data_IF_331920966786
#
_entry.id   IF_331920966786
#
_cell.length_a   1.000
_cell.length_b   1.000
_cell.length_c   1.000
_cell.angle_alpha   90.00
_cell.angle_beta   90.00
_cell.angle_gamma   90.00
#
_symmetry.space_group_name_H-M   'P 1'
#
loop_
_entity.id
_entity.type
_entity.pdbx_description
1 polymer ?
#
# COMPACT_ATOMS: atom_id res chain seq x y z
N UNK A 1 5.57 -17.76 1.58
CA UNK A 1 4.92 -17.40 2.58
C UNK A 1 4.11 -15.77 2.68
N UNK A 2 2.67 -16.32 2.43
CA UNK A 2 1.80 -15.50 1.92
C UNK A 2 1.94 -14.38 3.00
N UNK A 3 2.81 -13.02 2.63
CA UNK A 3 2.60 -12.10 3.12
C UNK A 3 1.67 -11.22 2.06
N UNK A 4 0.44 -10.63 2.87
CA UNK A 4 -0.41 -9.15 1.83
C UNK A 4 0.08 -8.13 2.10
N UNK A 5 0.81 -7.40 1.51
CA UNK A 5 1.33 -6.11 1.55
C UNK A 5 0.23 -4.85 0.13
N UNK A 6 -0.66 -4.72 1.73
CA UNK A 6 -1.74 -3.31 1.25
C UNK A 6 -1.42 -1.93 0.73
N UNK A 7 -1.08 -1.49 -0.12
CA UNK A 7 -0.50 -0.35 -0.44
C UNK A 7 -1.73 0.47 -0.94
N UNK A 8 -2.34 1.26 0.18
CA UNK A 8 -3.51 2.21 0.03
C UNK A 8 -2.85 3.57 -0.50
N UNK A 9 -3.13 4.22 -1.74
CA UNK A 9 -2.92 5.33 -2.26
C UNK A 9 -4.13 6.23 -1.99
N UNK A 10 -4.15 7.49 -0.94
CA UNK A 10 -5.04 7.76 -0.83
C UNK A 10 -5.18 9.50 -1.50
N UNK A 11 -4.07 9.86 -2.14
CA UNK A 11 -3.56 11.14 -2.43
C UNK A 11 -2.42 11.41 -2.73
N UNK A 12 -1.92 10.86 -3.86
CA UNK A 12 0.00 11.26 -3.96
C UNK A 12 0.12 12.17 -5.64
N UNK A 13 0.87 12.56 -5.31
CA UNK A 13 0.80 14.03 -6.58
C UNK A 13 2.15 13.45 -7.66
N UNK A 14 1.74 13.24 -9.04
CA UNK A 14 2.39 12.96 -9.96
C UNK A 14 2.85 11.98 -10.34
N UNK A 15 2.64 11.52 -11.36
CA UNK A 15 3.11 9.70 -12.51
C UNK A 15 4.07 9.25 -11.70
N UNK A 16 5.05 10.17 -11.91
CA UNK A 16 6.59 9.77 -11.38
C UNK A 16 7.04 8.83 -10.26
N UNK A 17 6.12 9.56 -8.83
CA UNK A 17 5.78 9.09 -7.99
C UNK A 17 5.58 7.74 -7.69
N UNK A 18 4.08 7.26 -8.64
CA UNK A 18 3.47 6.27 -8.33
C UNK A 18 3.97 5.03 -9.17
N UNK A 19 5.23 5.40 -9.94
CA UNK A 19 5.91 4.39 -10.53
C UNK A 19 6.89 3.76 -9.45
N UNK A 20 7.49 5.17 -9.18
CA UNK A 20 8.44 4.53 -8.06
C UNK A 20 8.19 3.63 -7.35
N UNK A 21 6.99 4.43 -6.49
CA UNK A 21 6.52 3.37 -5.17
C UNK A 21 6.24 1.97 -5.42
N UNK A 22 5.23 1.81 -6.56
CA UNK A 22 5.41 0.30 -7.08
C UNK A 22 6.48 -0.33 -7.17
N UNK A 23 7.81 0.24 -7.77
CA UNK A 23 9.07 -0.50 -8.19
C UNK A 23 9.40 -0.65 -6.78
N UNK A 24 9.36 0.44 -5.73
CA UNK A 24 10.10 0.18 -3.98
C UNK A 24 9.15 -1.28 -3.49
N UNK A 25 7.48 -1.35 -3.49
CA UNK A 25 7.07 -1.97 -3.66
C UNK A 25 6.96 -3.66 -3.54
N UNK A 26 7.12 -3.70 -5.26
CA UNK A 26 7.69 -4.97 -5.51
C UNK A 26 9.24 -5.19 -5.36
N UNK A 27 9.99 -4.75 -5.25
CA UNK A 27 11.55 -5.30 -4.90
C UNK A 27 10.86 -5.71 -3.38
N UNK A 28 10.39 -4.76 -2.24
CA UNK A 28 10.24 -5.79 -0.91
C UNK A 28 9.44 -6.79 -1.00
N UNK A 29 8.63 -6.74 -2.06
CA UNK A 29 7.57 -8.14 -2.20
C UNK A 29 8.62 -9.24 -2.68
N UNK A 30 9.28 -8.84 -3.36
CA UNK A 30 10.08 -9.86 -3.87
C UNK A 30 10.89 -10.56 -3.14
N UNK A 31 11.55 -9.51 -2.30
CA UNK A 31 12.70 -9.67 -1.22
C UNK A 31 12.31 -10.64 -0.24
N UNK A 32 10.88 -10.30 -0.31
CA UNK A 32 10.40 -11.12 1.64
C UNK A 32 9.28 -12.26 1.03
N UNK A 33 8.93 -12.62 -0.01
CA UNK A 33 8.03 -13.42 -0.50
C UNK A 33 6.37 -12.74 -0.05
N UNK A 34 6.42 -11.79 -0.79
CA UNK A 34 5.04 -10.76 -0.32
C UNK A 34 3.70 -10.91 -1.73
N UNK A 35 2.66 -10.69 -1.58
CA UNK A 35 1.88 -10.27 -2.72
C UNK A 35 1.49 -9.02 -2.09
N UNK A 36 1.95 -8.16 -3.07
CA UNK A 36 1.34 -5.95 -3.22
C UNK A 36 -0.40 -6.47 -3.22
N UNK A 37 -0.58 -5.44 -3.30
CA UNK A 37 -2.47 -5.37 -3.22
C UNK A 37 -2.37 -3.63 -2.99
N UNK A 38 -2.44 -3.04 -4.19
CA UNK A 38 -2.68 -1.89 -4.36
C UNK A 38 -4.20 -1.73 -4.89
N UNK A 39 -4.72 -0.92 -3.58
CA UNK A 39 -5.80 -0.06 -3.32
C UNK A 39 -5.70 1.23 -3.45
N UNK A 40 -6.73 2.04 -4.18
CA UNK A 40 -7.10 3.20 -4.55
C UNK A 40 -8.73 3.43 -4.11
N UNK A 41 -8.82 5.08 -3.28
CA UNK A 41 -10.31 5.10 -3.07
C UNK A 41 -11.24 5.81 -4.04
N UNK A 42 -12.42 5.81 -3.98
CA UNK A 42 -13.41 6.55 -5.37
C UNK A 42 -12.80 7.74 -5.60
N UNK A 43 -12.69 8.49 -3.88
CA UNK A 43 -12.36 10.07 -4.48
C UNK A 43 -10.52 10.45 -4.46
N UNK A 44 -10.06 9.71 -4.71
CA UNK A 44 -8.52 9.83 -5.19
C UNK A 44 -8.23 10.81 -6.10
N UNK A 45 -6.87 11.59 -5.38
CA UNK A 45 -7.15 12.56 -6.76
C UNK A 45 -5.83 12.20 -7.44
N UNK A 46 -6.28 12.35 -9.11
CA UNK A 46 -5.58 11.90 -10.26
C UNK A 46 -6.22 10.35 -10.64
N UNK A 47 -7.55 10.28 -10.40
CA UNK A 47 -8.29 9.02 -10.75
C UNK A 47 -7.65 8.18 -12.10
N UNK A 48 -7.81 9.35 -12.98
CA UNK A 48 -7.63 8.75 -13.90
C UNK A 48 -6.07 8.05 -14.61
N UNK A 49 -5.22 8.51 -13.98
CA UNK A 49 -3.84 7.97 -13.96
C UNK A 49 -4.10 6.41 -13.12
N UNK A 50 -4.61 6.59 -12.25
CA UNK A 50 -4.48 5.52 -11.29
C UNK A 50 -5.84 4.26 -12.09
N UNK A 51 -6.48 4.54 -12.68
CA UNK A 51 -7.58 3.53 -13.34
C UNK A 51 -6.98 3.21 -14.40
N UNK A 52 -6.01 3.73 -15.15
CA UNK A 52 -5.22 3.47 -16.46
C UNK A 52 -4.60 2.32 -15.89
N UNK A 53 -4.05 1.67 -14.44
CA UNK A 53 -2.85 1.28 -14.00
C UNK A 53 -3.96 -0.10 -13.18
N UNK A 54 -3.83 -1.19 -14.42
CA UNK A 54 -4.16 -2.67 -13.95
C UNK A 54 -3.82 -3.09 -12.67
N UNK A 55 -2.75 -2.64 -12.25
CA UNK A 55 -2.52 -3.57 -10.64
C UNK A 55 -2.74 -2.45 -9.98
N UNK A 56 -4.21 -1.37 -9.94
CA UNK A 56 -4.74 -0.89 -8.58
C UNK A 56 -6.12 -1.45 -9.06
N UNK A 57 -6.80 -1.46 -7.28
CA UNK A 57 -8.17 -1.82 -7.49
C UNK A 57 -8.57 -1.00 -6.60
N UNK A 58 -10.16 -0.51 -6.90
CA UNK A 58 -11.18 0.16 -6.33
C UNK A 58 -11.25 -0.66 -5.25
N UNK A 59 -11.47 0.65 -3.89
CA UNK A 59 -11.97 0.15 -2.71
C UNK A 59 -13.45 -0.11 -2.60
N UNK A 60 -14.18 -1.10 -2.37
CA UNK A 60 -15.04 -1.41 -2.10
C UNK A 60 -15.50 -0.82 -0.80
N UNK A 61 -14.86 -0.27 -0.40
CA UNK A 61 -15.06 0.50 1.20
C UNK A 61 -14.90 -0.61 2.39
N UNK A 62 -14.44 -1.93 2.05
CA UNK A 62 -13.76 -2.18 2.84
C UNK A 62 -12.56 -1.93 3.42
N UNK A 63 -11.91 -1.55 2.86
CA UNK A 63 -10.56 -0.88 3.26
C UNK A 63 -10.47 0.81 3.99
N UNK A 64 -11.39 1.11 3.34
CA UNK A 64 -11.51 2.33 3.94
C UNK A 64 -12.39 2.51 5.49
N UNK A 65 -13.24 1.19 5.47
CA UNK A 65 -13.90 1.08 6.51
C UNK A 65 -13.15 -0.17 7.61
N UNK A 66 -12.12 -0.25 7.96
CA UNK A 66 -11.63 -1.39 8.71
C UNK A 66 -10.43 -1.61 8.57
N UNK A 67 -9.41 -0.80 7.71
CA UNK A 67 -8.26 -0.74 7.58
C UNK A 67 -7.70 0.37 7.66
N UNK A 68 -7.69 1.15 6.60
CA UNK A 68 -7.23 2.97 6.47
C UNK A 68 -8.45 4.06 6.81
N UNK A 69 -8.62 4.23 8.34
CA UNK A 69 -10.10 4.91 8.73
C UNK A 69 -9.34 6.56 8.58
N UNK A 70 -8.28 6.51 9.10
CA UNK A 70 -7.75 8.30 8.11
C UNK A 70 -7.60 8.35 7.19
N UNK A 71 -8.76 9.17 6.35
CA UNK A 71 -8.88 9.69 5.04
C UNK A 71 -8.13 10.87 4.70
N UNK A 72 -7.23 11.57 5.97
CA UNK A 72 -6.52 12.92 5.64
C UNK A 72 -5.06 13.05 4.92
N UNK A 73 -4.21 11.24 5.18
CA UNK A 73 -3.41 11.04 4.66
C UNK A 73 -3.36 10.95 3.13
N UNK A 74 -2.16 11.32 2.58
CA UNK A 74 -1.97 11.05 1.37
C UNK A 74 -1.18 9.63 1.10
N UNK A 75 -1.23 8.86 1.69
CA UNK A 75 -0.65 7.29 1.64
C UNK A 75 -1.05 6.27 2.78
N UNK A 76 -0.98 5.77 2.89
CA UNK A 76 -1.01 4.32 3.86
C UNK A 76 -0.99 2.78 3.31
N UNK A 77 -0.14 2.03 4.56
CA UNK A 77 0.64 0.91 4.02
C UNK A 77 0.05 -0.07 4.90
N UNK A 78 -0.71 -1.38 4.41
CA UNK A 78 -0.98 -2.08 5.88
C UNK A 78 -0.10 -3.73 5.24
N UNK A 79 0.90 -4.51 6.11
CA UNK A 79 1.17 -5.30 6.40
C UNK A 79 0.64 -6.46 6.98
N UNK A 80 0.17 -7.56 6.58
CA UNK A 80 -0.33 -8.75 7.57
C UNK A 80 0.71 -10.07 7.29
N UNK A 81 1.40 -10.75 8.46
CA UNK A 81 2.13 -11.71 8.42
C UNK A 81 1.05 -12.44 8.33
N UNK A 82 1.30 -14.29 7.87
CA UNK A 82 0.68 -15.19 7.98
C UNK A 82 0.47 -15.48 9.61
N UNK A 83 1.31 -15.35 10.83
CA UNK A 83 1.06 -15.54 11.99
C UNK A 83 -0.11 -14.56 13.02
N UNK A 84 -0.33 -13.59 11.91
CA UNK A 84 -1.69 -12.64 12.40
C UNK A 84 -0.66 -11.15 12.87
N UNK A 85 0.49 -10.99 13.08
CA UNK A 85 1.11 -9.75 13.00
C UNK A 85 0.70 -9.11 11.76
N UNK A 86 0.45 -6.97 12.18
CA UNK A 86 0.33 -6.95 11.17
C UNK A 86 0.87 -5.64 11.23
N UNK A 87 1.42 -4.41 10.80
CA UNK A 87 1.74 -3.44 10.41
C UNK A 87 1.40 -2.32 9.57
N UNK A 88 0.58 -1.04 10.12
CA UNK A 88 -0.45 -0.43 9.81
C UNK A 88 0.39 1.19 9.90
N UNK A 89 0.48 1.78 8.72
CA UNK A 89 1.10 3.17 9.32
C UNK A 89 0.67 4.03 7.70
N UNK A 90 0.98 4.95 8.69
CA UNK A 90 -0.01 6.71 7.57
C UNK A 90 1.11 7.40 7.10
N UNK A 91 1.34 7.93 5.77
CA UNK A 91 2.72 8.48 5.15
C UNK A 91 3.51 8.01 4.60
N UNK A 92 4.68 8.76 4.19
CA UNK A 92 5.21 8.51 3.30
C UNK A 92 6.84 8.05 3.58
N UNK A 93 7.14 7.74 4.85
CA UNK A 93 8.53 7.60 5.46
C UNK A 93 8.22 6.57 6.00
N UNK A 94 7.96 5.52 4.84
CA UNK A 94 7.28 3.79 5.67
C UNK A 94 8.51 2.92 5.35
N UNK A 95 9.63 3.40 4.80
CA UNK A 95 9.96 2.06 4.08
C UNK A 95 11.03 1.88 5.03
N UNK A 96 11.58 2.22 5.82
CA UNK A 96 12.29 1.72 6.82
C UNK A 96 11.87 0.87 8.11
N UNK A 97 10.24 1.34 8.57
CA UNK A 97 9.75 0.56 9.34
C UNK A 97 9.00 -0.52 8.57
N UNK A 98 9.24 -0.74 7.37
CA UNK A 98 8.52 -1.89 6.77
C UNK A 98 9.55 -3.08 6.53
N UNK A 99 10.60 -2.42 5.78
CA UNK A 99 11.74 -3.44 6.16
C UNK A 99 12.09 -3.75 7.47
N UNK A 100 12.07 -2.76 8.85
CA UNK A 100 12.31 -3.40 9.99
C UNK A 100 11.20 -4.72 10.46
N UNK A 101 10.20 -3.95 10.37
CA UNK A 101 8.64 -5.42 10.23
C UNK A 101 9.04 -6.70 9.95
N UNK A 102 9.45 -6.17 8.99
CA UNK A 102 9.78 -7.90 7.64
C UNK A 102 10.73 -8.93 8.33
N UNK A 103 11.73 -8.01 8.51
CA UNK A 103 13.02 -8.37 9.31
C UNK A 103 12.83 -9.22 11.01
N UNK A 104 12.24 -8.91 11.15
CA UNK A 104 11.67 -9.46 12.14
C UNK A 104 10.69 -10.90 12.40
N UNK A 105 11.38 -11.73 13.36
CA UNK A 105 11.35 -12.95 12.66
C UNK A 105 10.02 -13.64 13.73
#
# INVERSE_FOLDING_TARGET
MDILLSNKIISCSIKLTIDNCNRISSRISKENNTNDFFVYSKNVSNKDIIEDKKTFILDSGFFAKNIFTLQENCRAFFILKPNGEYLKNYGSDYYSEVEKFLKEK
#
